data_IF_790868294577
#
_entry.id   IF_790868294577
#
_cell.length_a   1.000
_cell.length_b   1.000
_cell.length_c   1.000
_cell.angle_alpha   90.00
_cell.angle_beta   90.00
_cell.angle_gamma   90.00
#
_symmetry.space_group_name_H-M   'P 1'
#
loop_
_entity.id
_entity.type
_entity.pdbx_description
1 polymer ?
#
# COMPACT_ATOMS: atom_id res chain seq x y z
N UNK A 1 -5.51 -17.50 4.77
CA UNK A 1 -4.51 -16.16 4.21
C UNK A 1 -4.49 -16.16 2.62
N UNK A 2 -5.09 -15.21 1.85
CA UNK A 2 -5.28 -15.33 0.75
C UNK A 2 -3.47 -14.93 -0.43
N UNK A 3 -3.54 -15.78 -1.21
CA UNK A 3 -2.41 -15.35 -2.15
C UNK A 3 -2.17 -14.07 -2.35
N UNK A 4 -0.52 -13.76 -2.14
CA UNK A 4 -0.04 -12.76 -2.58
C UNK A 4 -0.28 -12.05 -4.11
N UNK A 5 -0.65 -11.09 -4.68
CA UNK A 5 -0.67 -10.57 -6.04
C UNK A 5 -0.16 -9.65 -5.88
N UNK A 6 1.00 -9.59 -7.29
CA UNK A 6 1.69 -8.81 -8.17
C UNK A 6 1.04 -7.57 -8.27
N UNK A 7 1.36 -6.30 -7.72
CA UNK A 7 1.62 -5.01 -8.41
C UNK A 7 2.49 -4.16 -8.69
N UNK A 8 2.47 -4.23 -10.15
CA UNK A 8 3.56 -3.56 -11.18
C UNK A 8 5.09 -4.49 -10.55
N UNK A 9 5.89 -3.74 -10.15
CA UNK A 9 7.23 -4.69 -9.47
C UNK A 9 7.18 -4.81 -8.20
N UNK A 10 5.93 -4.98 -7.96
CA UNK A 10 6.18 -5.11 -6.27
C UNK A 10 4.84 -6.87 -5.60
N UNK A 11 4.78 -7.15 -4.51
CA UNK A 11 3.96 -8.00 -3.99
C UNK A 11 2.82 -7.67 -3.15
N UNK A 12 1.87 -7.39 -3.46
CA UNK A 12 1.01 -7.21 -2.63
C UNK A 12 0.46 -8.76 -1.16
N UNK A 13 0.89 -8.49 -0.43
CA UNK A 13 -0.21 -9.52 0.77
C UNK A 13 -1.50 -9.32 1.49
N UNK A 14 -2.27 -9.72 1.90
CA UNK A 14 -3.63 -9.30 1.99
C UNK A 14 -3.84 -10.92 3.04
N UNK A 15 -4.38 -10.17 4.44
CA UNK A 15 -5.11 -11.54 5.11
C UNK A 15 -6.51 -11.63 4.49
N UNK A 16 -7.03 -12.47 5.69
CA UNK A 16 -8.52 -13.00 5.43
C UNK A 16 -9.20 -11.67 6.18
N UNK A 17 -9.16 -10.94 7.08
CA UNK A 17 -9.71 -9.67 8.08
C UNK A 17 -9.88 -8.20 6.86
N UNK A 18 -9.14 -8.09 5.85
CA UNK A 18 -8.64 -6.82 5.26
C UNK A 18 -9.66 -6.97 3.67
N UNK A 19 -9.99 -6.13 3.35
CA UNK A 19 -10.75 -5.79 1.99
C UNK A 19 -10.19 -6.12 1.16
N UNK A 20 -10.56 -7.02 0.38
CA UNK A 20 -9.97 -7.31 -1.22
C UNK A 20 -9.79 -6.05 -1.72
N UNK A 21 -8.08 -6.36 -2.61
CA UNK A 21 -8.16 -5.22 -4.15
C UNK A 21 -9.24 -5.25 -4.24
N UNK A 22 -9.64 -3.97 -4.76
CA UNK A 22 -11.13 -3.43 -5.73
C UNK A 22 -10.51 -2.50 -6.70
N UNK A 23 -11.71 -2.35 -7.60
CA UNK A 23 -11.66 -1.01 -8.14
C UNK A 23 -11.11 0.12 -8.01
N UNK A 24 -11.87 0.31 -6.71
CA UNK A 24 -11.92 1.70 -5.56
C UNK A 24 -10.26 1.95 -5.64
N UNK A 25 -9.96 0.81 -5.31
CA UNK A 25 -8.15 1.11 -5.08
C UNK A 25 -7.47 1.71 -6.40
N UNK A 26 -7.90 0.75 -7.17
CA UNK A 26 -7.14 0.92 -8.49
C UNK A 26 -7.42 2.16 -9.08
N UNK A 27 -8.60 2.78 -8.57
CA UNK A 27 -9.02 4.37 -9.47
C UNK A 27 -8.58 5.23 -8.68
N UNK A 28 -8.45 5.02 -7.77
CA UNK A 28 -7.65 5.95 -6.81
C UNK A 28 -6.28 6.26 -6.94
N UNK A 29 -5.90 5.26 -7.26
CA UNK A 29 -4.25 5.38 -7.84
C UNK A 29 -3.64 5.53 -8.85
N UNK A 30 -4.37 5.75 -9.56
CA UNK A 30 -4.29 6.21 -11.18
C UNK A 30 -5.00 7.61 -11.23
N UNK A 31 -5.63 8.44 -10.14
CA UNK A 31 -6.59 9.54 -10.11
C UNK A 31 -5.33 10.29 -9.56
N UNK A 32 -4.92 9.83 -8.11
CA UNK A 32 -3.73 10.88 -7.22
C UNK A 32 -2.69 11.43 -8.38
N UNK A 33 -2.81 12.66 -7.74
CA UNK A 33 -1.90 13.68 -8.42
C UNK A 33 -0.52 13.33 -7.54
N UNK A 34 0.47 12.29 -7.45
CA UNK A 34 1.94 12.34 -6.74
C UNK A 34 2.79 12.98 -8.13
N UNK A 35 3.89 13.37 -6.99
CA UNK A 35 5.53 13.47 -7.90
C UNK A 35 6.42 12.64 -6.94
N UNK A 36 7.25 12.60 -7.71
CA UNK A 36 8.71 12.34 -6.91
C UNK A 36 8.77 13.04 -5.96
N UNK A 37 9.35 11.96 -4.88
CA UNK A 37 9.38 12.88 -2.96
C UNK A 37 8.11 13.50 -2.43
N UNK A 38 7.26 13.42 -3.00
CA UNK A 38 6.02 13.84 -2.43
C UNK A 38 6.24 12.87 -1.12
N UNK A 39 5.65 13.82 -0.06
CA UNK A 39 5.06 12.68 1.17
C UNK A 39 3.25 12.08 1.40
N UNK A 40 3.25 11.18 1.35
CA UNK A 40 2.18 10.73 0.79
C UNK A 40 1.77 9.89 2.54
N UNK A 41 0.33 9.94 2.59
CA UNK A 41 -0.12 9.43 4.19
C UNK A 41 -1.37 8.62 3.40
N UNK A 42 -1.55 7.48 4.02
CA UNK A 42 -2.69 6.29 3.38
C UNK A 42 -3.81 6.24 4.53
N UNK A 43 -4.98 7.20 4.92
CA UNK A 43 -5.66 7.21 6.19
C UNK A 43 -6.62 5.66 5.87
N UNK A 44 -6.66 5.14 6.71
CA UNK A 44 -7.18 3.51 6.52
C UNK A 44 -6.42 2.98 6.05
N UNK A 45 -5.55 3.25 5.67
CA UNK A 45 -4.22 2.02 4.96
C UNK A 45 -4.64 0.36 4.33
N UNK A 46 -4.97 -0.31 5.50
CA UNK A 46 -5.11 -1.65 5.43
C UNK A 46 -3.83 -2.13 5.42
N UNK A 47 -3.97 -3.47 4.32
CA UNK A 47 -2.28 -3.56 4.45
C UNK A 47 -1.47 -3.38 3.51
N UNK A 48 -2.00 -2.37 2.87
CA UNK A 48 -1.04 -0.92 2.31
C UNK A 48 -1.03 -1.06 1.10
N UNK A 49 -2.34 -1.57 0.12
CA UNK A 49 -2.85 -1.78 -1.63
C UNK A 49 -2.27 -0.09 -2.33
N UNK A 50 -2.79 0.62 -1.28
CA UNK A 50 -2.98 1.78 -2.09
C UNK A 50 -1.51 2.49 -2.35
N UNK A 51 -0.98 2.70 -1.01
CA UNK A 51 0.73 2.79 -1.20
C UNK A 51 1.42 2.06 -2.09
N UNK A 52 1.72 0.74 -1.99
CA UNK A 52 2.35 -0.12 -3.04
C UNK A 52 1.92 0.47 -4.31
N UNK A 53 0.64 1.07 -5.31
CA UNK A 53 0.12 1.12 -6.46
C UNK A 53 0.59 2.85 -6.85
N UNK A 54 0.85 3.36 -5.86
CA UNK A 54 0.79 5.11 -6.05
C UNK A 54 3.20 4.78 -6.17
N UNK A 55 3.43 3.77 -5.21
CA UNK A 55 4.89 3.67 -5.34
C UNK A 55 5.33 3.28 -6.92
N UNK A 56 4.81 1.97 -7.37
CA UNK A 56 4.78 1.49 -8.72
C UNK A 56 4.37 2.41 -10.04
N UNK A 57 3.91 3.30 -9.55
CA UNK A 57 3.51 4.54 -10.49
C UNK A 57 4.27 5.38 -10.49
N UNK A 58 5.10 6.28 -9.28
CA UNK A 58 6.08 7.60 -8.86
C UNK A 58 7.13 6.75 -8.11
N UNK A 59 8.50 7.13 -8.05
CA UNK A 59 8.89 6.74 -7.55
C UNK A 59 10.51 7.40 -6.95
N UNK A 60 11.05 8.33 -6.31
CA UNK A 60 10.22 7.59 -4.97
C UNK A 60 9.55 8.34 -4.45
N UNK A 61 9.14 7.76 -3.38
CA UNK A 61 8.45 8.63 -2.42
C UNK A 61 8.10 8.42 -1.15
N UNK A 62 7.98 8.88 0.04
CA UNK A 62 7.84 9.15 1.05
C UNK A 62 6.39 8.81 1.86
N UNK A 63 6.50 7.14 2.09
CA UNK A 63 5.18 6.60 1.99
C UNK A 63 4.50 6.74 4.03
N UNK A 64 3.36 6.79 4.15
CA UNK A 64 2.90 6.47 5.94
C UNK A 64 1.66 6.10 5.48
N UNK A 65 1.51 5.62 6.62
CA UNK A 65 0.05 4.73 6.63
C UNK A 65 -0.44 5.18 7.87
N UNK A 66 -2.25 4.80 7.91
CA UNK A 66 -2.81 4.55 9.27
C UNK A 66 -3.89 3.39 9.17
N UNK A 67 -3.76 3.10 10.35
CA UNK A 67 -4.61 1.81 10.56
C UNK A 67 -4.91 1.22 11.29
N UNK A 68 -6.48 1.08 11.85
CA UNK A 68 -6.74 0.70 12.81
C UNK A 68 -6.58 -0.59 13.87
N UNK A 69 -6.71 -1.53 12.44
CA UNK A 69 -6.48 -2.68 12.75
C UNK A 69 -5.08 -3.29 13.16
N UNK A 70 -4.41 -4.00 14.14
CA UNK A 70 -3.38 -4.09 14.41
C UNK A 70 -2.44 -5.50 13.26
N UNK A 71 -3.50 -6.20 12.61
CA UNK A 71 -3.14 -6.88 11.95
C UNK A 71 -2.64 -6.68 10.62
N UNK A 72 -4.08 -5.94 10.27
CA UNK A 72 -3.71 -5.25 8.76
C UNK A 72 -2.66 -4.13 8.81
N UNK A 73 -2.37 -3.15 10.08
CA UNK A 73 -1.23 -2.59 10.16
C UNK A 73 0.26 -3.23 9.99
N UNK A 74 0.28 -4.28 11.03
CA UNK A 74 1.25 -5.36 10.64
C UNK A 74 1.76 -5.72 9.70
N UNK A 75 0.68 -6.06 8.41
CA UNK A 75 0.83 -6.74 7.36
C UNK A 75 1.03 -5.15 6.20
N UNK A 76 0.77 -4.29 6.68
CA UNK A 76 1.46 -3.15 5.52
C UNK A 76 2.38 -3.20 6.14
N UNK A 77 3.19 -3.22 7.19
CA UNK A 77 4.60 -2.96 7.42
C UNK A 77 5.28 -3.75 7.02
N UNK A 78 4.87 -5.16 6.85
CA UNK A 78 5.62 -6.27 6.40
C UNK A 78 5.68 -6.25 4.67
N UNK A 79 4.90 -5.54 4.27
CA UNK A 79 4.54 -5.72 2.84
C UNK A 79 5.41 -4.28 2.12
N UNK A 80 5.84 -3.60 3.06
CA UNK A 80 6.78 -2.19 2.45
C UNK A 80 7.96 -2.62 2.69
N UNK A 81 8.60 -3.22 3.75
CA UNK A 81 9.36 -3.89 3.86
C UNK A 81 10.09 -5.11 2.86
N UNK A 82 9.51 -6.01 2.56
CA UNK A 82 9.76 -6.82 1.71
C UNK A 82 9.58 -6.75 -0.03
N UNK A 83 8.92 -4.93 -0.08
CA UNK A 83 9.43 -4.49 -1.13
C UNK A 83 10.51 -3.85 -1.47
N UNK A 84 11.18 -3.54 -0.38
CA UNK A 84 12.19 -2.82 -0.32
C UNK A 84 11.82 -0.92 0.16
N UNK A 85 10.74 -0.51 0.51
CA UNK A 85 10.27 0.24 0.27
C UNK A 85 10.33 0.96 2.11
N UNK A 86 10.92 2.12 2.21
CA UNK A 86 10.73 2.96 3.45
C UNK A 86 9.79 3.29 3.35
N UNK A 87 9.23 3.28 4.74
CA UNK A 87 7.92 4.11 5.18
C UNK A 87 7.02 3.80 6.38
N UNK A 88 6.20 4.53 7.15
CA UNK A 88 5.82 4.26 8.53
C UNK A 88 4.03 4.18 8.64
N UNK A 89 4.26 2.82 9.40
CA UNK A 89 2.70 2.70 9.54
C UNK A 89 2.05 2.65 10.74
#
# INVERSE_FOLDING_TARGET
MRAPERLGPYVYRQSDTCFPLGGDSLALAAFASVRRGDRVCDLGCGAGALLLLLAARVSPLALSGVEYCPEDAALARQTLAENGLAGAI
#
